data_IF_534244577297
#
_entry.id   IF_534244577297
#
_cell.length_a   1.000
_cell.length_b   1.000
_cell.length_c   1.000
_cell.angle_alpha   90.00
_cell.angle_beta   90.00
_cell.angle_gamma   90.00
#
_symmetry.space_group_name_H-M   'P 1'
#
loop_
_entity.id
_entity.type
_entity.pdbx_description
1 polymer ?
#
# COMPACT_ATOMS: atom_id res chain seq x y z
N UNK A 1 7.94 0.23 29.18
CA UNK A 1 6.41 -0.71 28.97
C UNK A 1 6.06 -1.65 29.17
N UNK A 2 4.79 -2.04 29.61
CA UNK A 2 4.43 -3.37 29.92
C UNK A 2 4.74 -4.47 29.05
N UNK A 3 5.20 -4.01 27.50
CA UNK A 3 5.79 -5.07 26.83
C UNK A 3 6.99 -5.71 26.71
N UNK A 4 7.92 -4.67 27.49
CA UNK A 4 9.06 -5.49 27.17
C UNK A 4 9.22 -6.34 28.35
N UNK A 5 8.55 -6.10 29.64
CA UNK A 5 8.60 -7.31 30.58
C UNK A 5 7.45 -8.53 30.48
N UNK A 6 6.96 -8.60 29.22
CA UNK A 6 6.37 -9.78 28.76
C UNK A 6 6.30 -10.48 27.89
N UNK A 7 7.10 -10.01 26.83
CA UNK A 7 7.81 -10.50 25.64
C UNK A 7 8.70 -11.92 26.18
N UNK A 8 8.95 -11.80 26.93
CA UNK A 8 10.17 -13.12 27.15
C UNK A 8 9.41 -14.47 27.24
N UNK A 9 8.17 -14.21 28.23
CA UNK A 9 6.74 -15.30 28.32
C UNK A 9 6.11 -15.48 26.78
N UNK A 10 5.56 -14.55 26.06
CA UNK A 10 5.33 -15.13 25.20
C UNK A 10 5.91 -15.47 23.71
N UNK A 11 7.21 -15.46 23.54
CA UNK A 11 8.09 -15.67 22.72
C UNK A 11 8.50 -17.24 23.28
N UNK A 12 9.19 -17.24 24.99
CA UNK A 12 9.41 -18.87 25.21
C UNK A 12 7.85 -19.52 25.34
N UNK A 13 6.26 -19.09 24.99
CA UNK A 13 5.51 -20.04 24.30
C UNK A 13 5.10 -20.46 22.94
N UNK A 14 5.56 -18.80 22.36
CA UNK A 14 5.65 -18.83 20.93
C UNK A 14 6.89 -18.93 19.97
N UNK A 15 7.48 -19.66 20.01
CA UNK A 15 9.11 -19.53 19.42
C UNK A 15 9.17 -19.02 18.21
N UNK A 16 7.85 -19.15 17.30
CA UNK A 16 8.12 -19.31 16.22
C UNK A 16 6.72 -17.85 15.27
N UNK A 17 6.41 -17.37 16.37
CA UNK A 17 5.27 -16.24 15.77
C UNK A 17 6.30 -15.37 15.20
N UNK A 18 4.93 -14.36 14.14
CA UNK A 18 5.08 -13.66 13.51
C UNK A 18 4.16 -12.25 14.20
N UNK A 19 4.60 -10.76 14.02
CA UNK A 19 3.69 -10.09 14.35
C UNK A 19 3.13 -9.58 13.28
N UNK A 20 1.96 -9.26 13.75
CA UNK A 20 1.04 -8.54 12.54
C UNK A 20 1.19 -6.54 13.39
N UNK A 21 1.41 -5.84 12.23
CA UNK A 21 1.71 -4.62 12.42
C UNK A 21 0.37 -3.52 12.10
N UNK A 22 -0.84 -3.08 12.41
CA UNK A 22 -1.30 -1.93 12.29
C UNK A 22 -2.16 -1.38 13.28
N UNK A 23 -1.01 -0.79 13.73
CA UNK A 23 -0.95 0.11 15.09
C UNK A 23 -0.82 2.02 14.60
N UNK A 24 -0.27 2.48 15.23
CA UNK A 24 -0.48 4.20 14.89
C UNK A 24 0.47 4.66 14.26
N UNK A 25 0.38 5.36 12.81
CA UNK A 25 1.69 6.04 12.38
C UNK A 25 2.65 6.58 13.60
N UNK A 26 2.26 7.19 14.88
CA UNK A 26 3.31 7.46 15.71
C UNK A 26 4.00 6.15 16.29
N UNK A 27 3.35 4.88 16.48
CA UNK A 27 4.42 3.64 16.92
C UNK A 27 5.34 3.19 15.79
N UNK A 28 5.37 3.39 14.26
CA UNK A 28 6.01 2.21 13.35
C UNK A 28 7.30 2.25 14.24
N UNK A 29 8.12 3.53 14.32
CA UNK A 29 9.82 3.19 13.78
C UNK A 29 10.26 2.77 15.62
N UNK A 30 9.18 3.07 16.66
CA UNK A 30 9.13 2.06 18.00
C UNK A 30 8.49 0.78 18.22
N UNK A 31 7.43 0.67 17.12
CA UNK A 31 7.34 -1.02 17.17
C UNK A 31 8.28 -1.64 16.19
N UNK A 32 9.00 -1.19 15.17
CA UNK A 32 10.04 -1.84 14.53
C UNK A 32 11.44 -2.04 15.35
N UNK A 33 11.84 -1.05 16.04
CA UNK A 33 12.77 -1.24 16.95
C UNK A 33 12.71 -2.49 17.82
N UNK A 34 11.50 -2.49 18.67
CA UNK A 34 11.28 -3.52 19.33
C UNK A 34 10.98 -4.75 18.97
N UNK A 35 10.86 -4.94 17.59
CA UNK A 35 10.49 -6.34 16.62
C UNK A 35 12.06 -6.94 16.68
N UNK A 36 12.66 -5.69 15.90
CA UNK A 36 14.44 -5.80 15.84
C UNK A 36 15.24 -6.47 16.79
N UNK A 37 15.04 -6.12 18.12
CA UNK A 37 15.64 -6.48 19.16
C UNK A 37 15.33 -7.24 19.28
N UNK A 38 13.93 -7.67 19.92
CA UNK A 38 13.57 -8.77 20.66
C UNK A 38 13.58 -10.40 19.04
N UNK A 39 14.11 -10.07 18.11
CA UNK A 39 14.40 -10.80 16.89
C UNK A 39 12.64 -11.72 16.34
N UNK A 40 11.90 -10.82 16.39
CA UNK A 40 10.44 -11.06 15.99
C UNK A 40 10.14 -10.76 14.80
N UNK A 41 10.19 -11.75 13.89
CA UNK A 41 9.67 -11.38 12.07
C UNK A 41 8.68 -10.50 12.07
N UNK A 42 8.02 -9.88 11.10
CA UNK A 42 6.82 -8.81 11.49
C UNK A 42 6.42 -8.68 10.10
N UNK A 43 4.76 -8.42 9.89
CA UNK A 43 4.08 -7.69 8.65
C UNK A 43 4.30 -6.83 9.24
N UNK A 44 4.12 -5.41 8.87
CA UNK A 44 3.97 -3.33 9.16
C UNK A 44 3.12 -3.28 7.61
N UNK A 45 1.75 -3.01 8.10
CA UNK A 45 0.71 -2.28 7.45
C UNK A 45 0.26 -0.86 7.75
N UNK A 46 1.04 -0.80 8.89
CA UNK A 46 0.82 0.54 9.37
C UNK A 46 1.63 2.04 8.52
N UNK A 47 1.34 2.81 7.79
CA UNK A 47 2.14 3.98 7.12
C UNK A 47 2.35 5.04 8.11
N UNK A 48 3.39 5.89 7.54
CA UNK A 48 3.97 7.02 8.42
C UNK A 48 4.96 6.66 8.99
N UNK A 49 5.59 7.19 10.31
CA UNK A 49 6.77 7.15 10.61
C UNK A 49 7.82 7.31 9.79
N UNK A 50 9.14 7.60 10.32
CA UNK A 50 10.48 7.44 9.58
C UNK A 50 10.49 6.46 8.86
N UNK A 51 10.36 6.64 7.23
CA UNK A 51 9.93 5.70 6.69
C UNK A 51 11.91 5.07 5.86
N UNK A 52 12.75 5.94 6.42
CA UNK A 52 14.07 5.88 5.57
C UNK A 52 14.84 5.41 7.16
N UNK A 53 14.37 5.68 8.10
CA UNK A 53 14.85 5.37 9.84
C UNK A 53 14.67 3.85 9.43
N UNK A 54 13.41 3.33 9.69
CA UNK A 54 12.69 1.99 9.41
C UNK A 54 13.45 1.37 8.22
N UNK A 55 13.75 1.66 7.33
CA UNK A 55 14.52 0.64 6.04
C UNK A 55 15.90 0.35 6.71
N UNK A 56 16.21 0.95 6.96
CA UNK A 56 17.56 1.20 7.50
C UNK A 56 17.99 0.35 8.47
N UNK A 57 16.95 0.61 9.32
CA UNK A 57 16.96 -0.31 11.10
C UNK A 57 16.69 -2.09 10.51
N UNK A 58 15.65 -1.86 9.74
CA UNK A 58 15.48 -3.63 9.02
C UNK A 58 16.85 -4.33 8.11
N UNK A 59 17.40 -3.21 7.41
CA UNK A 59 18.49 -3.86 6.67
C UNK A 59 19.67 -3.96 6.86
N UNK A 60 19.91 -2.74 8.18
CA UNK A 60 21.19 -3.30 8.72
C UNK A 60 20.79 -4.49 9.63
N UNK A 61 20.19 -4.47 10.33
CA UNK A 61 19.57 -5.84 11.16
C UNK A 61 19.82 -7.57 10.01
N UNK A 62 19.31 -7.12 8.92
CA UNK A 62 19.15 -8.26 7.93
C UNK A 62 18.01 -9.17 8.70
N UNK A 63 16.66 -8.05 8.82
CA UNK A 63 15.17 -8.77 9.66
C UNK A 63 14.26 -9.19 8.77
N UNK A 64 14.24 -10.30 9.39
CA UNK A 64 12.83 -11.17 8.49
C UNK A 64 11.14 -10.06 8.67
N UNK A 65 10.77 -9.41 8.00
CA UNK A 65 9.64 -8.47 7.55
C UNK A 65 9.40 -8.17 6.68
N UNK A 66 7.92 -8.06 6.31
CA UNK A 66 7.14 -7.62 5.39
C UNK A 66 6.50 -6.48 5.77
N UNK A 67 7.39 -5.04 4.94
CA UNK A 67 6.55 -3.85 5.02
C UNK A 67 6.06 -3.02 4.41
N UNK A 68 4.76 -2.99 4.39
CA UNK A 68 4.38 -2.41 2.68
C UNK A 68 2.99 -1.26 3.32
N UNK A 69 2.91 0.09 2.27
CA UNK A 69 1.96 0.83 3.07
C UNK A 69 0.46 0.48 2.37
N UNK A 70 0.86 -0.72 1.47
CA UNK A 70 -0.80 -1.59 0.72
C UNK A 70 -0.58 -2.78 0.61
N UNK A 71 -1.31 -3.35 1.86
CA UNK A 71 -1.60 -5.05 1.81
C UNK A 71 -2.13 -5.37 0.78
N UNK A 72 -3.13 -4.75 -0.42
CA UNK A 72 -4.18 -4.92 -1.47
C UNK A 72 -3.53 -5.45 -2.71
N UNK A 73 -3.03 -6.98 -2.87
CA UNK A 73 -2.05 -7.13 -3.57
C UNK A 73 -2.39 -6.95 -5.13
N UNK A 74 -4.00 -6.81 -5.36
CA UNK A 74 -4.57 -6.13 -6.64
C UNK A 74 -4.02 -4.84 -7.02
N UNK A 75 -3.88 -3.99 -6.00
CA UNK A 75 -3.38 -2.94 -6.28
C UNK A 75 -2.52 -2.34 -6.19
N UNK A 76 -1.35 -2.87 -5.91
CA UNK A 76 0.01 -3.21 -5.90
C UNK A 76 0.23 -3.68 -7.02
N UNK A 77 -0.52 -4.80 -7.67
CA UNK A 77 -0.42 -5.16 -9.17
C UNK A 77 -0.26 -4.10 -10.69
N UNK A 78 -1.33 -3.58 -9.85
CA UNK A 78 -2.05 -1.86 -10.66
C UNK A 78 -0.83 -1.10 -10.81
N UNK A 79 -0.29 -0.31 -9.16
CA UNK A 79 0.92 0.25 -9.41
C UNK A 79 1.80 0.15 -10.52
N UNK A 80 2.60 -1.53 -10.30
CA UNK A 80 3.60 -1.91 -10.92
C UNK A 80 3.43 -2.02 -12.14
N UNK A 81 2.48 -2.18 -12.67
CA UNK A 81 1.81 -1.84 -14.32
C UNK A 81 2.06 -0.45 -14.89
N UNK A 82 1.27 0.41 -13.95
CA UNK A 82 1.41 1.59 -14.03
C UNK A 82 3.04 2.54 -14.31
N UNK A 83 3.72 1.76 -13.35
CA UNK A 83 4.93 1.85 -13.03
C UNK A 83 5.80 1.23 -14.04
N UNK A 84 5.90 0.31 -14.65
CA UNK A 84 6.52 -0.35 -15.91
C UNK A 84 6.03 0.17 -16.99
N UNK A 85 4.59 0.75 -17.33
CA UNK A 85 4.46 1.38 -18.10
C UNK A 85 5.62 3.01 -18.63
N UNK A 86 5.41 3.46 -17.41
CA UNK A 86 6.20 4.61 -17.24
C UNK A 86 8.36 4.81 -17.78
N UNK A 87 8.35 3.44 -16.98
CA UNK A 87 9.84 3.24 -17.05
C UNK A 87 9.97 2.63 -18.99
N UNK A 88 9.00 1.58 -19.16
CA UNK A 88 9.44 1.28 -20.81
C UNK A 88 8.77 2.04 -22.06
N UNK A 89 7.74 2.70 -21.61
CA UNK A 89 7.28 3.39 -23.10
C UNK A 89 6.62 4.75 -22.38
N UNK A 90 7.97 5.94 -22.03
CA UNK A 90 8.13 7.49 -21.14
C UNK A 90 7.13 8.05 -22.29
N UNK A 91 7.28 8.11 -22.93
CA UNK A 91 6.53 9.32 -24.02
C UNK A 91 5.40 8.02 -25.04
N UNK A 92 4.96 7.55 -24.13
CA UNK A 92 3.30 6.70 -25.08
C UNK A 92 2.25 7.50 -25.16
N UNK A 93 2.04 8.28 -24.37
CA UNK A 93 0.94 9.02 -24.16
C UNK A 93 1.31 10.75 -23.99
N UNK A 94 1.98 11.23 -24.76
CA UNK A 94 2.68 12.57 -25.27
C UNK A 94 1.22 13.09 -25.52
N UNK A 95 0.99 14.35 -25.06
CA UNK A 95 0.05 14.94 -25.86
C UNK A 95 -1.29 14.46 -25.06
N UNK A 96 -1.38 13.47 -24.40
CA UNK A 96 -2.53 13.13 -23.73
C UNK A 96 -3.06 14.40 -22.52
N UNK A 97 -4.55 14.42 -21.83
CA UNK A 97 -4.38 14.79 -20.47
C UNK A 97 -4.78 13.79 -19.51
N UNK A 98 -4.74 13.82 -18.44
CA UNK A 98 -4.19 13.08 -16.99
C UNK A 98 -4.97 13.73 -16.36
N UNK A 99 -6.36 12.89 -15.63
CA UNK A 99 -7.21 13.41 -14.75
C UNK A 99 -7.39 12.56 -13.54
N UNK A 100 -7.28 12.81 -12.17
CA UNK A 100 -7.63 11.59 -11.03
C UNK A 100 -8.47 12.48 -10.60
N UNK A 101 -9.39 11.06 -10.12
CA UNK A 101 -10.60 11.52 -9.09
C UNK A 101 -10.52 10.60 -7.88
N UNK A 102 -10.71 10.87 -6.79
CA UNK A 102 -10.45 9.60 -6.03
C UNK A 102 -12.02 9.69 -4.99
N UNK A 103 -12.43 9.01 -4.26
CA UNK A 103 -13.26 8.96 -3.02
C UNK A 103 -12.69 8.09 -2.17
N UNK A 104 -13.01 8.90 -0.71
CA UNK A 104 -12.74 8.02 0.67
C UNK A 104 -13.65 8.63 1.40
N UNK A 105 -13.92 7.70 2.64
CA UNK A 105 -14.77 8.33 3.83
C UNK A 105 -14.65 10.24 4.16
N UNK A 106 -16.22 10.68 4.92
CA UNK A 106 -15.92 11.83 4.97
C UNK A 106 -14.23 11.98 5.44
N UNK A 107 -14.37 11.63 6.96
CA UNK A 107 -13.04 11.47 7.85
C UNK A 107 -11.64 11.84 6.65
N UNK A 108 -11.38 11.41 5.83
CA UNK A 108 -10.41 11.50 5.33
C UNK A 108 -9.56 12.58 4.60
N UNK A 109 -9.04 13.66 5.38
CA UNK A 109 -8.95 14.36 5.00
C UNK A 109 -7.47 14.70 3.83
N UNK A 110 -6.67 13.55 3.90
CA UNK A 110 -5.16 13.61 2.94
C UNK A 110 -5.68 12.98 2.07
N UNK A 111 -5.01 13.32 0.91
CA UNK A 111 -4.96 12.29 -0.27
C UNK A 111 -4.46 10.92 -0.42
N UNK A 112 -4.81 9.95 -0.81
CA UNK A 112 -4.50 8.62 -1.16
C UNK A 112 -3.21 8.22 -1.48
N UNK A 113 -2.25 7.48 -0.39
CA UNK A 113 -0.96 7.31 -0.79
C UNK A 113 -0.92 6.74 -2.22
N UNK A 114 -2.08 5.55 -2.50
CA UNK A 114 -2.00 4.69 -3.75
C UNK A 114 -2.13 5.82 -4.86
N UNK A 115 -3.21 7.15 -4.85
CA UNK A 115 -3.18 7.60 -6.38
C UNK A 115 -2.09 8.79 -6.27
N UNK A 116 -1.27 9.48 -4.74
CA UNK A 116 0.13 9.94 -5.36
C UNK A 116 1.10 8.77 -6.28
N UNK A 117 1.37 7.68 -5.64
CA UNK A 117 2.73 6.84 -6.51
C UNK A 117 1.23 6.81 -7.92
N UNK A 118 0.29 6.34 -7.97
CA UNK A 118 0.40 6.47 -9.82
C UNK A 118 0.05 7.25 -10.37
N UNK A 119 -0.08 8.85 -9.73
CA UNK A 119 0.37 9.67 -10.22
C UNK A 119 2.12 9.78 -10.54
N UNK A 120 2.71 9.89 -9.26
CA UNK A 120 4.13 9.91 -9.60
C UNK A 120 4.72 8.54 -10.63
N UNK A 121 4.05 7.64 -10.83
CA UNK A 121 4.70 7.00 -12.38
C UNK A 121 3.99 7.95 -13.78
N UNK A 122 2.74 8.35 -13.63
CA UNK A 122 2.34 9.31 -14.77
C UNK A 122 3.61 10.66 -14.72
N UNK A 123 3.95 11.25 -13.94
CA UNK A 123 4.80 12.01 -13.70
C UNK A 123 6.17 11.89 -14.25
N UNK A 124 6.32 10.83 -14.46
CA UNK A 124 7.75 10.02 -15.10
C UNK A 124 7.25 10.35 -16.92
N UNK A 125 6.26 9.98 -17.08
CA UNK A 125 5.89 9.85 -18.62
C UNK A 125 5.67 11.16 -19.13
N UNK A 126 6.17 12.40 -18.05
CA UNK A 126 5.88 13.96 -18.73
C UNK A 126 4.67 14.88 -18.26
N UNK A 127 3.59 13.80 -17.64
CA UNK A 127 2.54 14.28 -17.11
C UNK A 127 2.84 15.61 -16.23
N UNK A 128 1.99 17.02 -16.43
CA UNK A 128 2.54 18.16 -15.75
C UNK A 128 1.27 17.91 -14.96
N UNK A 129 0.85 16.78 -13.77
CA UNK A 129 -0.16 16.58 -12.96
C UNK A 129 0.73 16.49 -11.53
N UNK A 130 0.02 16.87 -10.55
CA UNK A 130 0.33 16.98 -8.90
C UNK A 130 -0.53 15.92 -8.30
N UNK A 131 -0.41 15.66 -7.08
CA UNK A 131 -0.89 14.97 -5.89
C UNK A 131 -2.10 16.14 -5.87
N UNK A 132 -1.78 17.08 -5.99
CA UNK A 132 -2.64 18.44 -5.41
C UNK A 132 -3.60 18.79 -6.42
N UNK A 133 -3.64 17.86 -7.84
CA UNK A 133 -4.75 18.04 -8.82
C UNK A 133 -5.41 17.65 -8.65
N UNK A 134 -5.56 16.20 -7.53
CA UNK A 134 -6.23 15.18 -7.74
C UNK A 134 -7.46 15.83 -6.75
N UNK A 135 -8.83 15.57 -7.58
CA UNK A 135 -9.81 15.51 -7.35
C UNK A 135 -10.65 14.85 -6.33
N UNK A 136 -10.50 15.12 -4.88
CA UNK A 136 -11.28 14.49 -3.59
C UNK A 136 -13.15 14.44 -3.58
N UNK A 137 -13.11 14.03 -3.91
CA UNK A 137 -14.89 13.74 -3.54
C UNK A 137 -15.32 13.06 -1.94
N UNK A 138 -15.64 14.18 -1.20
CA UNK A 138 -15.81 13.37 0.38
C UNK A 138 -17.24 13.45 0.92
N UNK A 139 -18.07 14.08 -0.44
CA UNK A 139 -19.27 14.58 -0.03
C UNK A 139 -20.46 12.85 -0.53
N UNK A 140 -21.17 12.30 0.79
CA UNK A 140 -21.88 11.03 0.43
C UNK A 140 -22.45 11.29 -0.30
N UNK A 141 -23.54 12.42 -1.09
CA UNK A 141 -24.14 12.56 -2.00
C UNK A 141 -23.24 12.31 -3.11
N UNK A 142 -22.35 12.91 -3.34
CA UNK A 142 -21.61 12.66 -4.93
C UNK A 142 -21.19 11.38 -4.96
N UNK A 143 -20.12 10.56 -3.88
CA UNK A 143 -19.81 9.56 -3.71
C UNK A 143 -20.46 8.49 -4.07
N UNK A 144 -22.27 8.39 -3.78
CA UNK A 144 -23.20 7.88 -4.32
C UNK A 144 -23.67 7.69 -5.54
N UNK A 145 -23.90 9.00 -6.36
CA UNK A 145 -24.53 9.29 -7.32
C UNK A 145 -23.25 9.44 -8.85
N UNK A 146 -21.98 10.08 -8.09
CA UNK A 146 -21.48 10.32 -9.23
C UNK A 146 -20.15 8.73 -9.42
N UNK A 147 -19.35 8.27 -7.89
CA UNK A 147 -18.43 7.42 -7.94
C UNK A 147 -19.81 6.24 -7.78
N UNK A 148 -20.78 5.93 -7.64
CA UNK A 148 -21.55 4.90 -6.90
C UNK A 148 -21.02 4.08 -6.20
N UNK A 149 -20.81 4.57 -4.90
CA UNK A 149 -20.35 3.85 -4.11
C UNK A 149 -21.92 3.42 -3.03
N UNK A 150 -21.20 2.08 -2.41
CA UNK A 150 -23.14 2.07 -2.12
C UNK A 150 -22.98 2.11 -0.20
N UNK A 151 -24.23 2.71 -0.20
CA UNK A 151 -24.57 3.68 0.85
C UNK A 151 -23.51 3.20 2.17
N UNK A 152 -23.77 1.39 2.03
CA UNK A 152 -23.36 0.67 3.49
C UNK A 152 -21.80 1.06 3.75
N UNK A 153 -20.95 1.18 2.41
CA UNK A 153 -19.78 1.24 2.09
C UNK A 153 -19.14 3.11 2.31
N UNK A 154 -20.04 3.71 2.48
CA UNK A 154 -19.96 5.26 2.61
C UNK A 154 -18.53 5.54 3.53
N UNK A 155 -18.88 4.71 5.19
CA UNK A 155 -17.85 4.84 6.15
C UNK A 155 -16.45 3.93 6.04
N UNK A 156 -16.09 3.47 4.48
CA UNK A 156 -14.84 2.32 4.45
C UNK A 156 -14.77 2.26 3.39
N UNK A 157 -14.35 2.92 2.41
CA UNK A 157 -13.94 2.35 0.67
C UNK A 157 -13.04 3.41 0.19
N UNK A 158 -12.79 3.31 -0.92
CA UNK A 158 -11.65 3.65 -1.66
C UNK A 158 -11.58 3.21 -3.18
N UNK A 159 -12.16 4.52 -3.40
CA UNK A 159 -12.48 4.67 -5.00
C UNK A 159 -11.56 5.35 -5.90
N UNK A 160 -11.04 4.85 -7.07
CA UNK A 160 -10.25 5.52 -7.83
C UNK A 160 -10.26 5.77 -9.34
N UNK A 161 -10.18 6.67 -9.90
CA UNK A 161 -10.39 6.78 -11.38
C UNK A 161 -9.56 7.81 -11.73
N UNK A 162 -8.67 7.19 -13.25
CA UNK A 162 -7.34 7.70 -13.58
C UNK A 162 -8.01 7.54 -14.74
N UNK A 163 -7.72 8.87 -15.60
CA UNK A 163 -8.23 9.12 -17.04
C UNK A 163 -7.01 9.61 -18.12
N UNK A 164 -7.00 9.12 -19.12
CA UNK A 164 -5.96 9.68 -20.07
C UNK A 164 -6.93 10.21 -21.48
N UNK A 165 -6.94 11.52 -21.77
CA UNK A 165 -7.91 11.80 -23.12
C UNK A 165 -6.71 12.69 -24.11
N UNK A 166 -6.77 12.54 -25.13
CA UNK A 166 -5.96 12.71 -26.25
C UNK A 166 -6.65 14.06 -26.33
N UNK A 167 -5.18 15.07 -27.02
CA UNK A 167 -5.75 16.27 -27.39
C UNK A 167 -6.89 16.81 -27.91
N UNK A 168 -7.31 15.67 -29.16
CA UNK A 168 -8.21 16.05 -30.03
C UNK A 168 -9.26 15.36 -29.23
N UNK A 169 -9.71 14.65 -28.05
CA UNK A 169 -10.67 13.74 -27.81
C UNK A 169 -11.40 12.95 -28.20
N UNK A 170 -10.88 12.54 -29.35
CA UNK A 170 -10.90 10.87 -30.31
C UNK A 170 -10.39 10.01 -28.89
N UNK A 171 -9.64 9.78 -28.00
CA UNK A 171 -9.03 8.88 -27.68
C UNK A 171 -9.26 8.92 -25.79
N UNK A 172 -9.85 7.85 -25.48
CA UNK A 172 -10.29 8.28 -23.74
C UNK A 172 -9.48 6.30 -23.23
N UNK A 173 -8.52 6.59 -22.71
CA UNK A 173 -8.51 5.58 -21.35
C UNK A 173 -8.98 5.72 -20.02
N UNK A 174 -9.59 4.71 -19.52
CA UNK A 174 -9.76 4.92 -17.88
C UNK A 174 -9.37 3.71 -17.45
N UNK A 175 -8.20 4.15 -16.21
CA UNK A 175 -8.57 2.76 -15.16
C UNK A 175 -9.18 3.32 -13.94
N UNK A 176 -9.68 2.18 -13.92
CA UNK A 176 -9.94 2.04 -12.12
C UNK A 176 -10.13 1.54 -11.28
N UNK A 177 -9.92 1.18 -10.36
CA UNK A 177 -10.26 0.30 -8.80
C UNK A 177 -10.67 0.97 -8.07
N UNK A 178 -12.00 0.03 -7.50
CA UNK A 178 -12.92 0.20 -6.35
C UNK A 178 -12.75 -0.70 -5.20
N UNK A 179 -12.28 -0.23 -3.63
CA UNK A 179 -12.48 -1.43 -2.93
C UNK A 179 -13.98 -0.75 -1.84
N UNK A 180 -14.43 -1.70 -1.63
CA UNK A 180 -15.32 -1.30 -0.21
C UNK A 180 -15.10 -2.09 0.83
N UNK A 181 -14.63 -1.83 1.83
CA UNK A 181 -14.37 -2.91 3.11
C UNK A 181 -13.15 -2.47 3.34
N UNK A 182 -12.35 -3.61 4.03
CA UNK A 182 -11.30 -4.29 4.44
C UNK A 182 -10.40 -5.71 3.93
N UNK A 183 -11.34 -6.64 3.45
CA UNK A 183 -11.37 -8.05 3.27
C UNK A 183 -10.02 -7.62 2.32
N UNK A 184 -9.92 -6.85 1.04
CA UNK A 184 -8.56 -7.05 0.36
C UNK A 184 -7.31 -6.99 0.87
N UNK A 185 -7.17 -5.89 1.95
CA UNK A 185 -6.14 -5.73 2.80
C UNK A 185 -5.91 -7.03 3.85
N UNK A 186 -7.30 -7.64 4.50
CA UNK A 186 -6.53 -8.92 4.90
C UNK A 186 -6.25 -9.97 4.89
N UNK A 187 -6.59 -10.02 3.52
CA UNK A 187 -6.05 -11.19 2.26
C UNK A 187 -5.04 -11.64 1.98
N UNK A 188 -4.22 -9.80 1.84
CA UNK A 188 -3.09 -9.84 1.03
C UNK A 188 -1.97 -9.82 2.37
N UNK A 189 -2.83 -9.13 3.61
CA UNK A 189 -1.76 -9.21 4.80
C UNK A 189 -1.27 -10.95 5.36
N UNK A 190 -2.40 -11.75 5.32
CA UNK A 190 -2.48 -13.65 5.02
C UNK A 190 -1.41 -13.69 3.91
N UNK A 191 -1.57 -13.36 3.28
CA UNK A 191 -0.34 -14.33 2.41
C UNK A 191 1.21 -13.57 2.40
N UNK A 192 1.08 -12.09 2.63
CA UNK A 192 2.68 -11.82 3.30
C UNK A 192 3.18 -12.39 4.44
N UNK A 193 1.83 -13.26 5.73
CA UNK A 193 2.47 -13.86 6.55
C UNK A 193 3.16 -14.98 6.28
N UNK A 194 2.67 -16.15 5.33
CA UNK A 194 2.38 -16.91 4.54
C UNK A 194 3.74 -17.00 3.81
N UNK A 195 4.01 -16.20 3.06
CA UNK A 195 5.41 -15.72 2.38
C UNK A 195 6.61 -15.43 3.22
N UNK A 196 6.33 -14.18 4.66
CA UNK A 196 7.46 -14.73 5.37
C UNK A 196 7.69 -15.72 5.98
N UNK A 197 7.10 -16.40 6.66
CA UNK A 197 7.50 -17.71 7.35
C UNK A 197 7.81 -18.85 6.06
N UNK A 198 7.77 -18.76 4.79
CA UNK A 198 8.35 -19.51 4.10
C UNK A 198 9.94 -19.49 3.58
N UNK A 199 9.79 -18.05 3.46
CA UNK A 199 11.11 -17.54 3.53
C UNK A 199 12.02 -17.76 5.01
N UNK A 200 11.30 -17.50 6.15
CA UNK A 200 12.42 -17.73 7.28
C UNK A 200 12.66 -19.44 7.13
N UNK A 201 11.53 -20.03 6.89
CA UNK A 201 12.33 -21.78 6.86
C UNK A 201 12.74 -22.20 5.62
N UNK A 202 13.22 -21.30 4.61
CA UNK A 202 14.21 -21.31 3.74
C UNK A 202 15.58 -20.55 4.34
N UNK A 203 15.89 -20.55 5.45
CA UNK A 203 17.17 -19.38 5.72
C UNK A 203 17.47 -18.00 5.16
N UNK A 204 15.85 -17.49 4.85
CA UNK A 204 16.24 -15.95 4.29
C UNK A 204 15.78 -14.82 5.39
N UNK A 205 16.91 -13.95 5.60
CA UNK A 205 16.90 -13.31 6.78
C UNK A 205 16.65 -11.58 5.83
N UNK A 206 16.10 -10.96 5.54
CA UNK A 206 16.24 -9.66 4.89
C UNK A 206 14.38 -9.16 4.56
N UNK A 207 14.98 -7.55 5.31
CA UNK A 207 13.25 -7.05 4.76
C UNK A 207 12.74 -7.37 3.31
N UNK A 208 11.13 -7.75 3.36
CA UNK A 208 10.41 -7.44 1.62
C UNK A 208 9.82 -6.61 1.45
N UNK A 209 8.83 -6.51 0.66
CA UNK A 209 7.79 -5.48 0.22
C UNK A 209 6.58 -6.67 -0.41
N UNK A 210 5.63 -5.51 -0.51
CA UNK A 210 4.29 -6.36 -1.41
C UNK A 210 4.60 -7.03 -2.87
N UNK A 211 5.29 -6.41 -3.17
CA UNK A 211 5.96 -6.73 -5.04
C UNK A 211 6.72 -8.49 -4.91
N UNK A 212 7.56 -8.42 -3.06
CA UNK A 212 8.55 -9.64 -3.11
C UNK A 212 7.33 -10.99 -3.26
N UNK A 213 6.35 -10.46 -2.45
CA UNK A 213 5.45 -11.31 -2.03
C UNK A 213 4.53 -11.69 -2.92
N UNK A 214 4.28 -10.92 -4.37
CA UNK A 214 3.79 -11.19 -5.72
C UNK A 214 4.45 -11.77 -6.42
N UNK A 215 5.42 -11.32 -6.32
CA UNK A 215 6.42 -12.26 -7.41
C UNK A 215 6.73 -13.70 -6.86
N UNK A 216 6.45 -13.85 -6.16
CA UNK A 216 6.23 -15.63 -5.54
C UNK A 216 5.03 -16.23 -6.29
N UNK A 217 4.36 -15.63 -6.39
CA UNK A 217 3.41 -16.52 -7.41
C UNK A 217 2.55 -17.24 -6.18
N UNK A 218 2.75 -17.46 -4.82
CA UNK A 218 2.21 -18.10 -4.13
C UNK A 218 0.97 -17.69 -3.50
N UNK A 219 -0.01 -16.87 -4.24
CA UNK A 219 -0.73 -16.30 -3.79
C UNK A 219 -2.32 -17.02 -3.53
N UNK A 220 -3.27 -16.80 -2.68
CA UNK A 220 -4.53 -17.39 -2.78
C UNK A 220 -5.46 -16.71 -3.78
#
# INVERSE_FOLDING_TARGET
SNREARIGEVLAKYPNMICIDYTHPTAVNDNAAFYVNHKIPFVMGTTGGDREALARLVADANHPSVIAPNMAKQIVAFQAMIEFLANEFPSAFDGYKLSVVESHQKTKADTSGTARAVVGSFQKMGFAYTPDDIEKVRVEKEQMERMHVPEEYLGGHAFHTYTLDSEDGTVHFEFQHNVCGRKIYAEGTVDAVNFLAEQIAAGTAKPFNMMDVLRSGKMR
#
